data_IF_071862525277
#
_entry.id   IF_071862525277
#
_cell.length_a   1.000
_cell.length_b   1.000
_cell.length_c   1.000
_cell.angle_alpha   90.00
_cell.angle_beta   90.00
_cell.angle_gamma   90.00
#
_symmetry.space_group_name_H-M   'P 1'
#
loop_
_entity.id
_entity.type
_entity.pdbx_description
1 polymer ?
#
# COMPACT_ATOMS: atom_id res chain seq x y z
N UNK A 1 22.58 36.38 34.41
CA UNK A 1 21.96 37.32 33.83
C UNK A 1 20.79 36.68 33.10
N UNK A 2 19.63 37.46 33.88
CA UNK A 2 18.26 37.07 33.07
C UNK A 2 17.84 37.86 32.41
N UNK A 3 18.05 37.24 31.11
CA UNK A 3 17.63 37.83 29.54
C UNK A 3 15.95 37.88 29.70
N UNK A 4 15.43 38.91 30.23
CA UNK A 4 13.82 39.17 30.27
C UNK A 4 13.49 39.96 28.57
N UNK A 5 12.88 38.22 27.93
CA UNK A 5 12.48 38.58 26.77
C UNK A 5 11.24 39.31 26.99
N UNK A 6 11.24 41.04 26.71
CA UNK A 6 9.85 41.30 26.75
C UNK A 6 9.00 40.45 25.52
N UNK A 7 7.94 39.86 25.65
CA UNK A 7 7.22 39.24 25.30
C UNK A 7 6.19 40.65 25.09
N UNK A 8 6.28 40.62 23.40
CA UNK A 8 4.94 41.63 23.05
C UNK A 8 4.03 40.82 23.62
N UNK A 9 2.82 41.58 23.90
CA UNK A 9 1.44 41.32 24.52
C UNK A 9 0.23 41.28 23.64
N UNK A 10 0.77 40.79 22.86
CA UNK A 10 0.06 40.70 21.55
C UNK A 10 -0.82 39.09 21.89
N UNK A 11 -1.65 38.96 23.07
CA UNK A 11 -2.39 37.54 22.99
C UNK A 11 -3.69 37.32 22.24
N UNK A 12 -3.48 36.50 21.17
CA UNK A 12 -5.19 36.57 20.69
C UNK A 12 -6.44 35.58 21.55
N UNK A 13 -7.20 36.40 21.98
CA UNK A 13 -7.86 35.36 22.91
C UNK A 13 -8.84 33.93 22.18
N UNK A 14 -8.83 34.01 20.86
CA UNK A 14 -9.90 33.18 19.88
C UNK A 14 -8.64 31.84 19.54
N UNK A 15 -7.24 32.63 18.75
CA UNK A 15 -6.50 31.43 18.31
C UNK A 15 -5.89 31.14 19.78
N UNK A 16 -5.54 31.36 20.78
CA UNK A 16 -4.75 31.14 21.39
C UNK A 16 -2.97 31.48 21.61
N UNK A 17 -2.71 32.09 20.28
CA UNK A 17 -1.45 32.53 20.06
C UNK A 17 -0.90 33.93 21.04
N UNK A 18 0.26 33.45 21.46
CA UNK A 18 0.97 34.14 22.73
C UNK A 18 0.91 33.51 23.73
N UNK A 19 -0.12 32.25 24.03
CA UNK A 19 -0.38 31.75 25.80
C UNK A 19 -0.28 30.46 25.58
N UNK A 20 -0.15 29.77 26.48
CA UNK A 20 0.30 28.70 26.62
C UNK A 20 -0.99 27.60 26.04
N UNK A 21 -2.14 27.92 25.25
CA UNK A 21 -3.35 27.53 24.73
C UNK A 21 -2.48 27.45 22.90
N UNK A 22 -1.51 27.89 22.48
CA UNK A 22 -1.48 28.50 21.45
C UNK A 22 -1.11 27.02 20.64
N UNK A 23 -2.25 27.06 19.49
CA UNK A 23 -1.78 25.33 19.08
C UNK A 23 -0.46 25.61 17.89
N UNK A 24 0.16 26.69 17.88
CA UNK A 24 1.24 26.84 16.64
C UNK A 24 2.45 26.45 17.74
N UNK A 25 2.46 27.18 19.03
CA UNK A 25 3.45 26.46 20.15
C UNK A 25 3.83 25.20 20.49
N UNK A 26 2.59 24.13 20.07
CA UNK A 26 2.63 22.77 20.14
C UNK A 26 3.31 22.23 19.09
N UNK A 27 3.78 22.37 17.54
CA UNK A 27 4.40 21.92 16.83
C UNK A 27 6.24 21.69 17.14
N UNK A 28 6.29 21.58 18.38
CA UNK A 28 7.74 20.52 18.53
C UNK A 28 7.36 19.53 18.29
N UNK A 29 9.00 19.01 17.98
CA UNK A 29 8.55 17.77 17.62
C UNK A 29 9.19 16.52 19.32
N UNK A 30 7.83 16.50 19.24
CA UNK A 30 7.37 15.19 20.28
C UNK A 30 8.47 13.65 20.18
N UNK A 31 9.28 13.70 20.83
CA UNK A 31 9.91 12.18 20.43
C UNK A 31 8.95 11.32 20.31
N UNK A 32 8.98 10.47 19.55
CA UNK A 32 7.78 9.61 19.38
C UNK A 32 7.45 8.64 20.65
N UNK A 33 6.82 8.95 21.57
CA UNK A 33 6.39 7.80 22.84
C UNK A 33 6.25 6.58 22.04
N UNK A 34 6.22 5.80 22.82
CA UNK A 34 5.75 4.41 22.28
C UNK A 34 4.28 3.88 23.00
N UNK A 35 3.44 4.55 21.95
CA UNK A 35 2.03 3.96 21.92
C UNK A 35 2.00 2.87 22.61
N UNK A 36 0.81 2.71 23.37
CA UNK A 36 0.70 1.39 24.44
C UNK A 36 -0.16 0.54 23.06
N UNK A 37 -0.58 -1.27 23.00
CA UNK A 37 -0.87 -1.80 22.37
C UNK A 37 -2.44 -1.40 21.70
N UNK A 38 -2.85 -1.17 23.18
CA UNK A 38 -4.47 -0.75 22.89
C UNK A 38 -4.35 0.77 21.92
N UNK A 39 -3.66 1.37 22.58
CA UNK A 39 -4.07 2.53 21.95
C UNK A 39 -3.31 2.76 20.12
N UNK A 40 -2.52 2.31 20.16
CA UNK A 40 -2.34 1.59 18.28
C UNK A 40 -3.47 1.23 17.68
N UNK A 41 -4.29 -0.16 17.99
CA UNK A 41 -5.88 -0.73 17.99
C UNK A 41 -6.56 0.00 18.25
N UNK A 42 -7.26 0.88 18.79
CA UNK A 42 -7.85 1.81 19.07
C UNK A 42 -7.85 3.14 18.08
N UNK A 43 -6.41 3.66 17.40
CA UNK A 43 -6.63 4.53 16.60
C UNK A 43 -7.05 3.76 15.47
N UNK A 44 -6.31 2.39 14.48
CA UNK A 44 -6.77 1.65 13.77
C UNK A 44 -8.31 1.67 13.52
N UNK A 45 -8.59 0.93 14.84
CA UNK A 45 -10.34 0.51 14.49
C UNK A 45 -11.15 2.13 14.44
N UNK A 46 -10.91 3.28 14.91
CA UNK A 46 -11.47 4.47 15.13
C UNK A 46 -11.16 5.00 13.81
N UNK A 47 -10.14 4.97 13.10
CA UNK A 47 -10.09 6.10 11.92
C UNK A 47 -9.82 4.86 10.46
N UNK A 48 -10.86 5.24 9.24
CA UNK A 48 -10.83 4.90 7.90
C UNK A 48 -9.62 5.09 7.19
N UNK A 49 -8.88 6.23 7.74
CA UNK A 49 -7.41 6.69 6.90
C UNK A 49 -6.39 6.15 7.94
N UNK A 50 -6.14 5.84 8.96
CA UNK A 50 -5.20 4.99 9.69
C UNK A 50 -4.87 3.88 9.12
N UNK A 51 -6.89 3.10 8.92
CA UNK A 51 -6.60 1.75 8.39
C UNK A 51 -5.98 1.58 6.91
N UNK A 52 -6.40 2.44 5.97
CA UNK A 52 -5.72 2.34 5.22
C UNK A 52 -4.48 2.76 4.73
N UNK A 53 -3.46 3.81 5.91
CA UNK A 53 -2.33 3.92 5.62
C UNK A 53 -1.32 2.17 6.16
N UNK A 54 -1.84 1.74 6.92
CA UNK A 54 -1.32 0.35 7.53
C UNK A 54 -1.45 -0.80 6.49
N UNK A 55 -3.01 -1.02 5.86
CA UNK A 55 -3.16 -2.04 5.02
C UNK A 55 -2.85 -1.99 3.76
N UNK A 56 -2.73 -0.51 3.15
CA UNK A 56 -2.72 -1.03 1.82
C UNK A 56 -1.26 -0.98 1.36
N UNK A 57 -0.37 -0.46 1.89
CA UNK A 57 1.13 -0.89 1.75
C UNK A 57 1.33 -2.35 2.59
N UNK A 58 0.75 -3.10 3.13
CA UNK A 58 1.04 -4.79 3.27
C UNK A 58 0.08 -5.76 2.35
N UNK A 59 -0.90 -4.69 1.61
CA UNK A 59 -1.86 -5.57 0.54
C UNK A 59 -1.13 -5.64 -0.55
N UNK A 60 -0.63 -4.44 -0.51
CA UNK A 60 -0.06 -3.80 -2.46
C UNK A 60 1.30 -4.79 -2.22
N UNK A 61 1.62 -5.14 -0.98
CA UNK A 61 3.40 -5.89 -1.20
C UNK A 61 2.86 -7.54 -1.18
N UNK A 62 1.47 -7.86 -0.91
CA UNK A 62 1.25 -9.77 -1.39
C UNK A 62 0.25 -9.73 -2.20
N UNK A 63 -0.27 -8.23 -2.72
CA UNK A 63 -1.25 -8.44 -3.69
C UNK A 63 -0.55 -9.63 -4.98
N UNK A 64 0.18 -8.98 -5.52
CA UNK A 64 0.73 -9.36 -7.00
C UNK A 64 1.74 -10.45 -6.21
N UNK A 65 1.62 -11.74 -6.23
CA UNK A 65 2.12 -12.31 -5.44
C UNK A 65 3.79 -12.69 -6.46
N UNK A 66 4.25 -14.24 -5.77
CA UNK A 66 5.29 -14.86 -6.23
C UNK A 66 4.67 -15.63 -7.57
N UNK A 67 5.85 -15.37 -8.59
CA UNK A 67 5.86 -16.43 -9.75
C UNK A 67 6.81 -17.25 -9.45
N UNK A 68 6.77 -18.56 -9.16
CA UNK A 68 7.82 -19.57 -9.94
C UNK A 68 8.18 -19.75 -11.07
N UNK A 69 9.83 -20.32 -10.93
CA UNK A 69 10.58 -20.49 -11.91
C UNK A 69 11.32 -22.29 -12.07
N UNK A 70 10.43 -23.35 -12.36
CA UNK A 70 11.08 -24.23 -12.53
C UNK A 70 9.78 -25.04 -13.49
N UNK A 71 9.99 -26.52 -13.43
CA UNK A 71 9.19 -27.00 -14.24
C UNK A 71 7.77 -27.02 -13.99
N UNK A 72 7.10 -27.06 -14.93
CA UNK A 72 5.36 -26.94 -15.07
C UNK A 72 4.53 -28.08 -13.65
N UNK A 73 5.11 -29.02 -13.82
CA UNK A 73 4.67 -29.89 -12.78
C UNK A 73 5.14 -29.22 -11.64
N UNK A 74 6.47 -29.02 -11.15
CA UNK A 74 7.00 -28.47 -9.88
C UNK A 74 5.92 -27.13 -9.32
N UNK A 75 5.83 -26.10 -10.29
CA UNK A 75 5.18 -24.87 -9.76
C UNK A 75 4.28 -25.63 -9.36
N UNK A 76 2.94 -26.15 -10.62
CA UNK A 76 1.97 -26.31 -9.90
C UNK A 76 1.80 -27.47 -8.16
N UNK A 77 3.31 -27.82 -7.63
CA UNK A 77 3.07 -28.22 -6.62
C UNK A 77 3.02 -27.71 -5.62
N UNK A 78 4.21 -26.55 -5.72
CA UNK A 78 4.52 -25.57 -5.22
C UNK A 78 3.44 -24.59 -4.93
N UNK A 79 2.75 -24.56 -5.54
CA UNK A 79 1.41 -23.39 -5.82
C UNK A 79 0.20 -24.08 -4.93
N UNK A 80 -0.03 -25.34 -5.00
CA UNK A 80 -0.64 -26.18 -4.17
C UNK A 80 -0.40 -26.41 -2.85
N UNK A 81 0.63 -26.03 -2.80
CA UNK A 81 1.46 -26.45 -1.00
C UNK A 81 1.29 -24.65 -0.32
N UNK A 82 1.80 -23.74 -1.41
CA UNK A 82 0.81 -22.09 -0.94
C UNK A 82 -0.44 -22.05 -0.31
N UNK A 83 -1.53 -22.84 -1.44
CA UNK A 83 -2.27 -22.49 -1.25
C UNK A 83 -2.97 -23.21 -0.22
N UNK A 84 -2.38 -24.56 0.28
CA UNK A 84 -3.00 -25.20 1.32
C UNK A 84 -2.26 -24.72 2.76
N UNK A 85 -1.27 -23.77 2.71
CA UNK A 85 -1.29 -23.40 4.10
C UNK A 85 -1.06 -21.90 4.22
N UNK A 86 -1.86 -21.32 2.96
CA UNK A 86 -2.28 -19.78 3.09
C UNK A 86 -1.13 -18.49 3.14
N UNK A 87 -0.37 -19.18 2.54
CA UNK A 87 1.19 -18.57 2.74
C UNK A 87 1.11 -16.85 2.20
N UNK A 88 0.63 -16.87 1.64
CA UNK A 88 -0.11 -15.01 1.08
C UNK A 88 -0.76 -14.68 1.59
N UNK A 89 -1.78 -15.02 2.03
CA UNK A 89 -2.74 -14.48 3.10
C UNK A 89 -1.91 -14.56 4.74
N UNK A 90 -1.77 -15.32 5.19
CA UNK A 90 -0.60 -15.35 6.46
C UNK A 90 0.49 -14.35 6.34
N UNK A 91 1.27 -14.27 5.34
CA UNK A 91 2.10 -12.88 5.17
C UNK A 91 1.54 -11.17 5.05
N UNK A 92 0.64 -11.65 4.28
CA UNK A 92 -0.62 -10.04 4.35
C UNK A 92 -0.85 -9.82 6.21
N UNK A 93 -1.16 -10.58 6.86
CA UNK A 93 -1.57 -10.48 7.88
C UNK A 93 -0.59 -10.11 8.86
N UNK A 94 0.38 -10.76 8.64
CA UNK A 94 1.89 -10.72 9.66
C UNK A 94 2.33 -9.85 8.96
N UNK A 95 2.74 -9.13 8.06
CA UNK A 95 3.04 -7.67 7.49
C UNK A 95 2.17 -6.77 7.57
N UNK A 96 0.86 -6.32 7.85
CA UNK A 96 -0.14 -5.71 8.10
C UNK A 96 0.30 -5.05 10.12
N UNK A 97 0.51 -6.61 10.38
CA UNK A 97 0.34 -6.18 12.28
C UNK A 97 2.08 -5.75 12.55
N UNK A 98 2.80 -6.27 11.50
CA UNK A 98 4.29 -5.57 11.67
C UNK A 98 4.22 -4.32 11.42
N UNK A 99 3.46 -3.64 11.00
CA UNK A 99 3.40 -2.06 10.34
C UNK A 99 2.33 -1.45 11.71
N UNK A 100 1.43 -1.70 12.02
CA UNK A 100 0.49 -1.32 13.41
C UNK A 100 1.51 -1.59 14.33
N UNK A 101 1.90 -2.74 15.11
CA UNK A 101 2.57 -2.76 16.19
C UNK A 101 4.28 -2.91 16.32
N UNK A 102 4.81 -2.95 14.65
CA UNK A 102 6.27 -2.77 14.96
C UNK A 102 7.09 -4.02 14.56
N UNK A 103 6.23 -5.01 14.87
CA UNK A 103 6.86 -6.30 15.07
C UNK A 103 5.71 -7.74 15.06
N UNK A 104 5.94 -8.48 13.86
CA UNK A 104 5.09 -9.78 14.05
C UNK A 104 6.05 -11.26 13.21
N UNK A 105 5.16 -12.37 14.08
CA UNK A 105 5.77 -13.30 13.53
C UNK A 105 5.37 -14.50 12.57
N UNK A 106 5.56 -15.09 11.36
CA UNK A 106 4.84 -16.27 11.27
C UNK A 106 6.10 -17.42 11.96
N UNK A 107 5.20 -18.39 12.52
CA UNK A 107 5.82 -20.03 12.97
C UNK A 107 5.52 -20.97 11.87
N UNK A 108 6.76 -21.35 11.62
CA UNK A 108 6.36 -22.69 10.77
C UNK A 108 6.62 -23.92 11.32
N UNK A 109 5.00 -24.62 11.43
CA UNK A 109 4.57 -25.35 12.46
C UNK A 109 5.12 -26.91 11.43
N UNK A 110 6.12 -27.66 11.80
CA UNK A 110 6.08 -28.94 11.27
C UNK A 110 5.87 -30.34 12.14
N UNK A 111 4.70 -30.02 13.52
CA UNK A 111 4.43 -30.99 13.79
C UNK A 111 5.43 -31.59 15.07
N UNK A 112 6.83 -30.99 15.06
CA UNK A 112 7.93 -31.66 15.80
C UNK A 112 7.27 -31.28 17.30
N UNK A 113 8.12 -32.47 18.08
CA UNK A 113 7.79 -33.26 19.54
C UNK A 113 8.18 -31.88 20.64
N UNK A 114 9.66 -30.66 19.84
CA UNK A 114 10.32 -30.25 21.09
C UNK A 114 10.67 -28.75 19.64
N UNK A 115 9.57 -27.91 20.22
CA UNK A 115 9.67 -26.47 19.41
C UNK A 115 10.93 -25.90 19.60
N UNK A 116 11.81 -25.92 20.99
CA UNK A 116 12.98 -25.65 21.05
C UNK A 116 13.98 -26.38 20.35
N UNK A 117 13.59 -27.43 19.20
CA UNK A 117 14.73 -28.57 18.44
C UNK A 117 14.86 -27.40 17.11
N UNK A 118 15.96 -26.77 16.46
CA UNK A 118 16.48 -26.22 15.19
C UNK A 118 15.55 -26.76 14.39
N UNK A 119 14.89 -25.80 13.29
CA UNK A 119 14.47 -26.09 12.31
C UNK A 119 15.36 -26.28 11.18
N UNK A 120 15.64 -27.63 10.77
CA UNK A 120 16.38 -27.67 9.89
C UNK A 120 15.87 -27.83 8.66
N UNK A 121 16.21 -26.97 7.55
CA UNK A 121 14.95 -27.48 6.18
C UNK A 121 15.33 -28.23 5.38
N UNK A 122 16.26 -28.93 5.62
CA UNK A 122 16.59 -30.20 4.77
C UNK A 122 16.11 -31.66 5.48
N UNK A 123 15.48 -31.34 6.25
CA UNK A 123 14.67 -32.64 7.34
C UNK A 123 13.22 -32.48 6.72
N UNK A 124 12.94 -31.63 6.28
CA UNK A 124 11.31 -31.07 5.85
C UNK A 124 11.15 -32.11 4.71
N UNK A 125 10.47 -33.37 4.98
CA UNK A 125 9.87 -34.04 4.10
C UNK A 125 8.66 -33.58 3.06
N UNK A 126 8.07 -34.39 2.45
CA UNK A 126 6.90 -34.13 1.59
C UNK A 126 5.85 -33.84 2.49
N UNK A 127 4.91 -32.64 2.41
CA UNK A 127 3.75 -32.78 3.51
C UNK A 127 4.41 -32.02 4.98
N UNK A 128 5.86 -31.55 4.94
CA UNK A 128 6.05 -31.57 6.07
C UNK A 128 6.09 -30.55 6.81
N UNK A 129 5.58 -29.50 6.18
CA UNK A 129 4.70 -28.24 6.76
C UNK A 129 3.31 -28.50 7.38
N UNK A 130 3.14 -28.39 8.38
CA UNK A 130 1.87 -28.91 9.01
C UNK A 130 1.03 -27.59 9.08
N UNK A 131 1.34 -26.35 9.42
CA UNK A 131 0.69 -24.89 9.84
C UNK A 131 1.07 -23.86 9.61
N UNK A 132 0.99 -22.49 9.23
CA UNK A 132 1.65 -21.55 9.66
C UNK A 132 0.64 -20.63 10.87
N UNK A 133 1.52 -20.05 11.97
CA UNK A 133 1.03 -19.39 12.85
C UNK A 133 1.16 -18.23 12.43
N UNK A 134 0.52 -16.90 12.66
CA UNK A 134 0.91 -15.56 12.65
C UNK A 134 0.61 -15.41 14.29
N UNK A 135 1.88 -14.63 14.54
CA UNK A 135 2.04 -14.21 16.34
C UNK A 135 2.41 -12.61 15.82
N UNK A 136 1.50 -11.84 16.90
CA UNK A 136 2.03 -10.56 17.07
C UNK A 136 3.15 -10.29 18.14
N UNK A 137 3.58 -8.76 18.13
CA UNK A 137 5.12 -9.06 18.67
C UNK A 137 4.93 -8.73 20.50
N UNK A 138 3.22 -9.15 20.82
CA UNK A 138 3.25 -8.71 21.87
C UNK A 138 2.52 -10.42 22.66
N UNK A 139 2.74 -10.84 21.54
CA UNK A 139 2.92 -12.83 22.08
C UNK A 139 3.68 -13.49 22.01
N UNK A 140 4.95 -12.89 21.88
CA UNK A 140 6.11 -13.87 21.67
C UNK A 140 6.99 -12.47 22.09
N UNK A 141 8.14 -12.82 22.99
CA UNK A 141 9.06 -11.92 23.42
C UNK A 141 10.46 -12.61 22.98
N UNK A 142 11.62 -12.34 22.78
CA UNK A 142 13.15 -13.14 22.76
C UNK A 142 13.95 -12.84 23.79
N UNK A 143 14.26 -13.82 24.23
CA UNK A 143 14.99 -13.97 25.40
C UNK A 143 16.53 -14.18 25.00
N UNK A 144 17.08 -14.35 25.93
CA UNK A 144 18.93 -14.36 25.92
C UNK A 144 19.69 -14.03 24.90
N UNK A 145 19.80 -12.75 24.43
CA UNK A 145 20.37 -12.46 23.93
C UNK A 145 21.77 -12.53 23.51
N UNK A 146 22.40 -13.16 21.84
CA UNK A 146 23.80 -13.20 21.66
C UNK A 146 24.44 -12.22 21.94
N UNK A 147 25.74 -12.55 23.22
CA UNK A 147 26.36 -11.09 22.97
C UNK A 147 27.86 -11.45 22.39
N UNK A 148 28.42 -12.00 21.91
CA UNK A 148 29.67 -12.69 20.95
C UNK A 148 29.37 -11.72 19.97
N UNK A 149 30.30 -10.50 19.70
CA UNK A 149 30.57 -10.02 18.78
C UNK A 149 31.17 -10.31 17.54
N UNK A 150 31.77 -12.04 17.70
CA UNK A 150 32.07 -12.80 16.39
C UNK A 150 31.12 -13.34 16.38
N UNK A 151 29.44 -13.52 16.80
CA UNK A 151 28.81 -14.39 16.34
C UNK A 151 28.18 -14.20 15.31
N UNK A 152 27.77 -14.24 14.03
CA UNK A 152 26.86 -14.16 12.62
C UNK A 152 25.13 -13.93 13.43
N UNK A 153 25.12 -14.22 14.72
CA UNK A 153 23.32 -14.27 15.30
C UNK A 153 23.85 -12.92 16.25
N UNK A 154 25.12 -12.41 16.81
CA UNK A 154 25.03 -11.28 17.54
C UNK A 154 23.72 -10.00 17.55
N UNK A 155 23.60 -9.55 19.08
CA UNK A 155 22.20 -9.27 19.39
C UNK A 155 20.89 -9.57 18.80
N UNK A 156 21.07 -10.92 18.45
CA UNK A 156 19.84 -11.51 18.25
C UNK A 156 19.18 -12.49 19.46
N UNK A 157 17.56 -13.22 19.55
CA UNK A 157 17.83 -13.84 20.51
C UNK A 157 17.60 -14.90 20.62
N UNK A 158 18.24 -15.97 21.32
CA UNK A 158 18.75 -17.05 21.09
C UNK A 158 17.27 -18.02 21.22
N UNK A 159 16.03 -17.78 21.86
CA UNK A 159 15.17 -18.25 21.74
C UNK A 159 13.90 -17.31 22.20
N UNK A 160 13.09 -17.72 21.60
CA UNK A 160 11.40 -16.57 21.70
C UNK A 160 10.66 -17.31 22.66
N UNK A 161 9.60 -17.12 23.51
CA UNK A 161 8.75 -17.20 24.19
C UNK A 161 7.48 -17.23 24.21
N UNK A 162 6.60 -17.93 23.39
CA UNK A 162 5.30 -17.46 23.28
C UNK A 162 4.46 -17.99 24.46
N UNK A 163 3.91 -17.19 24.70
CA UNK A 163 2.47 -16.83 26.00
C UNK A 163 1.08 -18.27 25.08
N UNK A 164 0.70 -19.24 24.99
CA UNK A 164 -0.26 -19.82 24.94
C UNK A 164 -1.50 -19.40 25.34
N UNK A 165 -2.43 -19.30 25.04
CA UNK A 165 -4.13 -19.07 25.64
C UNK A 165 -4.55 -19.85 26.90
N UNK A 166 -4.21 -20.60 27.01
CA UNK A 166 -3.67 -21.34 28.23
C UNK A 166 -2.72 -20.70 29.86
N UNK A 167 -2.11 -19.77 28.50
CA UNK A 167 -0.98 -19.28 29.84
C UNK A 167 0.28 -19.98 30.15
N UNK A 168 0.16 -21.12 29.82
CA UNK A 168 1.88 -21.85 29.32
C UNK A 168 2.85 -20.98 28.60
N UNK A 169 3.97 -20.89 29.02
CA UNK A 169 5.03 -20.38 28.35
C UNK A 169 5.61 -21.54 27.24
N UNK A 170 5.89 -21.39 26.10
CA UNK A 170 6.63 -22.14 24.97
C UNK A 170 7.43 -21.65 24.46
N UNK A 171 8.77 -22.18 24.86
CA UNK A 171 9.65 -21.54 23.99
C UNK A 171 10.23 -22.10 22.86
N UNK A 172 10.58 -20.95 21.71
CA UNK A 172 10.85 -21.53 20.37
C UNK A 172 11.97 -21.54 19.85
N UNK A 173 12.77 -21.87 19.06
CA UNK A 173 14.08 -22.36 18.32
C UNK A 173 13.65 -20.80 17.24
N UNK A 174 14.80 -20.44 17.03
CA UNK A 174 14.03 -18.67 15.97
C UNK A 174 14.47 -18.95 14.93
N UNK A 175 14.84 -20.60 14.32
CA UNK A 175 14.60 -20.95 12.76
C UNK A 175 13.39 -21.26 12.49
N UNK A 176 12.06 -20.96 13.54
CA UNK A 176 10.94 -21.46 13.15
C UNK A 176 10.34 -20.65 12.93
N UNK A 177 10.97 -18.78 13.00
CA UNK A 177 10.16 -17.77 13.09
C UNK A 177 10.43 -17.39 11.96
N UNK A 178 9.88 -16.62 11.11
CA UNK A 178 9.82 -15.83 9.99
C UNK A 178 9.27 -14.24 10.71
N UNK A 179 9.92 -13.32 11.08
CA UNK A 179 10.30 -12.01 11.43
C UNK A 179 10.12 -11.10 10.36
N UNK A 180 8.87 -10.22 10.85
CA UNK A 180 8.50 -8.92 10.31
C UNK A 180 8.29 -8.35 11.08
N UNK A 181 9.93 -7.21 10.53
CA UNK A 181 9.54 -5.78 11.09
C UNK A 181 8.35 -5.07 10.65
N UNK A 182 8.56 -3.64 11.06
CA UNK A 182 7.43 -2.39 11.09
C UNK A 182 8.63 -1.54 10.15
N UNK A 183 8.78 -0.32 11.00
CA UNK A 183 9.84 0.35 10.58
C UNK A 183 11.36 -0.48 11.09
N UNK A 184 12.26 -0.05 10.36
CA UNK A 184 13.46 -0.67 11.06
C UNK A 184 13.99 -0.32 12.48
N UNK A 185 14.39 -0.93 13.03
CA UNK A 185 14.86 -0.60 14.44
C UNK A 185 15.87 0.13 13.73
N UNK A 186 16.20 1.39 15.21
CA UNK A 186 17.42 2.39 15.03
C UNK A 186 18.45 1.56 15.87
N UNK A 187 19.52 1.21 15.43
CA UNK A 187 20.79 0.82 16.32
C UNK A 187 20.86 2.03 17.61
N UNK A 188 20.47 1.27 18.66
CA UNK A 188 20.92 2.41 20.08
C UNK A 188 22.27 2.36 19.82
N UNK A 189 22.25 3.69 20.34
CA UNK A 189 23.89 4.06 20.79
C UNK A 189 23.79 3.39 22.11
N UNK A 190 24.68 2.05 22.25
CA UNK A 190 25.40 1.78 23.39
C UNK A 190 24.00 0.09 24.35
N UNK A 191 23.22 0.42 23.64
CA UNK A 191 22.42 -0.70 24.29
C UNK A 191 22.00 -2.26 23.06
N UNK A 192 21.77 -3.28 24.12
CA UNK A 192 21.17 -4.50 23.18
C UNK A 192 19.84 -3.40 23.27
N UNK A 193 19.13 -3.66 21.59
CA UNK A 193 17.79 -3.55 21.40
C UNK A 193 16.98 -4.17 22.57
N UNK A 194 16.09 -3.53 22.86
CA UNK A 194 15.58 -3.90 24.51
C UNK A 194 14.48 -5.85 23.83
N UNK A 195 14.18 -6.14 22.54
CA UNK A 195 13.50 -6.54 21.97
C UNK A 195 12.86 -7.09 21.01
N UNK A 196 14.24 -6.92 20.24
CA UNK A 196 14.54 -7.57 18.86
C UNK A 196 13.47 -6.78 17.48
N UNK A 197 12.46 -6.08 18.22
CA UNK A 197 11.33 -5.51 17.39
C UNK A 197 12.28 -4.29 16.75
N UNK A 198 10.94 -4.20 15.29
CA UNK A 198 11.41 -2.66 14.49
C UNK A 198 10.07 -1.36 15.18
N UNK A 199 10.06 -0.48 15.09
CA UNK A 199 8.47 0.01 15.84
C UNK A 199 7.81 0.24 14.76
N UNK A 200 6.37 0.56 15.20
CA UNK A 200 5.21 1.18 14.67
C UNK A 200 5.24 1.90 13.62
N UNK A 201 4.79 2.00 12.51
CA UNK A 201 4.62 3.13 11.54
C UNK A 201 3.29 4.24 12.26
N UNK A 202 2.65 3.60 12.67
CA UNK A 202 1.48 4.52 12.67
C UNK A 202 1.74 6.00 13.49
N UNK A 203 2.91 5.93 14.91
CA UNK A 203 2.79 7.28 15.19
C UNK A 203 3.64 8.74 14.27
N UNK A 204 4.26 7.95 13.72
CA UNK A 204 4.86 9.26 12.49
C UNK A 204 4.28 9.60 11.61
N UNK A 205 3.14 9.19 11.39
CA UNK A 205 1.78 9.28 10.17
C UNK A 205 0.68 10.03 11.63
N UNK A 206 0.55 9.61 12.60
CA UNK A 206 -0.75 10.25 13.15
C UNK A 206 -0.84 11.05 13.25
N UNK A 207 0.12 12.25 13.80
CA UNK A 207 -0.62 13.79 13.78
C UNK A 207 -0.98 14.09 12.29
N UNK A 208 -0.32 13.69 11.28
CA UNK A 208 -1.09 14.09 10.18
C UNK A 208 -1.99 14.06 9.35
N UNK A 209 -2.44 12.12 9.83
CA UNK A 209 -3.74 12.28 9.61
C UNK A 209 -4.85 12.51 10.35
N UNK A 210 -4.48 12.96 11.51
CA UNK A 210 -5.52 13.60 12.88
C UNK A 210 -5.67 14.92 12.38
N UNK A 211 -4.76 15.56 11.75
CA UNK A 211 -5.05 16.98 11.22
C UNK A 211 -5.81 17.31 9.80
N UNK A 212 -6.02 15.78 9.70
CA UNK A 212 -6.95 15.95 7.84
C UNK A 212 -8.24 15.87 8.56
N UNK A 213 -8.58 15.04 9.34
CA UNK A 213 -9.65 14.75 10.13
C UNK A 213 -10.20 16.11 10.96
N UNK A 214 -9.41 16.90 11.33
CA UNK A 214 -9.82 18.22 12.44
C UNK A 214 -10.09 19.19 11.00
N UNK A 215 -9.38 19.41 10.14
CA UNK A 215 -9.70 20.16 9.14
C UNK A 215 -11.11 19.91 8.52
N UNK A 216 -11.43 18.77 7.95
CA UNK A 216 -12.16 18.02 7.78
C UNK A 216 -13.70 18.36 8.49
N UNK A 217 -13.75 18.29 9.76
CA UNK A 217 -14.52 18.67 11.33
C UNK A 217 -14.65 19.80 10.83
N UNK A 218 -13.56 20.98 10.78
CA UNK A 218 -13.51 22.50 11.06
C UNK A 218 -14.68 23.10 10.53
N UNK A 219 -14.09 22.48 8.40
CA UNK A 219 -14.91 23.15 7.57
C UNK A 219 -16.33 22.68 7.65
N UNK A 220 -17.07 21.31 8.10
CA UNK A 220 -17.96 20.97 8.05
C UNK A 220 -18.81 21.75 9.66
N UNK A 221 -18.28 22.25 10.21
CA UNK A 221 -18.52 23.22 11.60
C UNK A 221 -18.54 24.79 10.97
N UNK A 222 -17.77 24.97 10.24
CA UNK A 222 -17.34 26.07 9.58
C UNK A 222 -19.14 26.41 8.70
N UNK A 223 -19.67 25.45 7.74
CA UNK A 223 -20.50 25.05 6.99
C UNK A 223 -21.84 25.78 7.40
N UNK A 224 -22.10 25.71 9.07
CA UNK A 224 -23.04 25.65 9.66
C UNK A 224 -23.57 27.13 10.42
N UNK A 225 -22.13 27.90 10.58
CA UNK A 225 -21.69 29.35 10.53
C UNK A 225 -21.82 29.80 9.41
N UNK A 226 -22.25 29.57 8.32
CA UNK A 226 -21.77 30.03 6.83
C UNK A 226 -22.58 31.51 6.68
N UNK A 227 -23.87 31.49 7.40
CA UNK A 227 -24.66 32.59 7.65
C UNK A 227 -24.81 33.00 9.11
N UNK A 228 -24.35 34.22 9.36
CA UNK A 228 -24.71 35.00 10.21
C UNK A 228 -25.71 36.01 10.36
N UNK A 229 -26.67 36.15 10.99
CA UNK A 229 -28.02 37.20 10.34
C UNK A 229 -27.40 37.90 11.78
N UNK A 230 -27.30 39.30 11.48
CA UNK A 230 -27.14 40.29 12.42
C UNK A 230 -28.72 41.40 12.19
N UNK A 231 -28.92 41.51 13.40
CA UNK A 231 -30.10 42.24 13.53
C UNK A 231 -29.77 43.43 14.34
N UNK A 232 -29.79 44.70 13.86
CA UNK A 232 -29.85 45.68 14.58
C UNK A 232 -30.77 46.46 15.40
N UNK A 233 -31.29 46.27 16.82
CA UNK A 233 -31.97 46.62 17.52
C UNK A 233 -31.91 48.10 18.30
N UNK A 234 -32.69 49.14 17.28
CA UNK A 234 -32.15 50.50 18.04
C UNK A 234 -32.19 50.25 20.12
N UNK A 235 -31.63 51.21 20.60
CA UNK A 235 -30.89 51.26 21.89
C UNK A 235 -30.97 50.05 22.73
N UNK A 236 -30.89 48.76 22.27
CA UNK A 236 -30.80 47.65 23.12
C UNK A 236 -29.97 47.60 24.46
N UNK A 237 -29.05 48.07 24.41
CA UNK A 237 -27.91 48.31 25.56
C UNK A 237 -28.45 49.35 26.73
N UNK A 238 -29.29 50.03 26.17
CA UNK A 238 -30.27 51.28 26.90
C UNK A 238 -31.30 50.57 27.23
N UNK A 239 -32.00 50.14 27.02
CA UNK A 239 -32.92 49.04 27.21
C UNK A 239 -33.02 47.89 28.13
N UNK A 240 -32.07 46.97 28.22
CA UNK A 240 -31.21 46.38 28.79
C UNK A 240 -30.80 46.67 30.12
N UNK A 241 -30.29 47.72 30.09
CA UNK A 241 -29.93 48.11 31.44
C UNK A 241 -30.85 48.68 32.28
N UNK A 242 -32.28 49.75 31.85
CA UNK A 242 -33.25 50.39 32.45
C UNK A 242 -34.43 49.40 32.39
N UNK A 243 -34.68 47.91 31.40
CA UNK A 243 -35.86 46.83 32.05
C UNK A 243 -35.41 45.69 32.63
N UNK A 244 -33.99 45.43 32.66
CA UNK A 244 -33.58 44.07 33.20
C UNK A 244 -33.84 42.95 32.33
N UNK A 245 -34.02 42.56 33.18
CA UNK A 245 -34.23 40.54 32.56
C UNK A 245 -35.49 40.23 31.91
N UNK A 246 -36.48 41.20 32.28
CA UNK A 246 -37.85 41.10 31.54
C UNK A 246 -37.68 41.89 30.35
N UNK A 247 -36.84 42.82 29.68
CA UNK A 247 -36.48 42.99 28.35
C UNK A 247 -35.94 41.96 27.69
N UNK A 248 -34.93 41.09 28.28
CA UNK A 248 -33.63 40.39 28.07
C UNK A 248 -34.73 38.83 27.59
N UNK A 249 -35.37 38.83 28.25
CA UNK A 249 -36.92 37.53 27.95
C UNK A 249 -37.58 37.88 26.96
N UNK A 250 -37.99 38.85 26.50
CA UNK A 250 -38.45 39.68 25.37
C UNK A 250 -38.04 39.67 23.95
N UNK A 251 -36.79 40.12 23.67
CA UNK A 251 -35.64 39.69 22.79
C UNK A 251 -35.27 38.44 22.75
N UNK A 252 -35.10 37.52 24.08
CA UNK A 252 -34.74 36.07 23.55
C UNK A 252 -36.13 35.59 22.86
N UNK A 253 -37.40 35.69 23.46
CA UNK A 253 -38.23 35.43 22.72
C UNK A 253 -38.80 35.46 21.21
N UNK A 254 -38.35 36.78 21.03
CA UNK A 254 -38.40 37.76 19.34
C UNK A 254 -37.49 36.35 18.81
N UNK A 255 -35.83 36.62 19.16
CA UNK A 255 -35.08 36.43 18.27
C UNK A 255 -35.84 34.25 17.74
N UNK A 256 -36.44 33.66 18.90
CA UNK A 256 -36.68 32.69 18.39
C UNK A 256 -37.48 32.22 18.04
N UNK A 257 -38.25 33.52 18.15
CA UNK A 257 -39.86 33.42 16.71
C UNK A 257 -39.48 33.82 15.56
N UNK A 258 -38.28 34.35 15.54
CA UNK A 258 -37.56 35.08 13.98
C UNK A 258 -36.95 33.82 13.46
N UNK A 259 -36.42 33.04 14.16
CA UNK A 259 -35.45 31.94 13.67
C UNK A 259 -36.49 30.93 13.18
N UNK A 260 -37.47 30.91 14.07
CA UNK A 260 -38.46 29.73 13.45
C UNK A 260 -39.38 29.87 12.17
N UNK A 261 -39.92 31.35 11.98
CA UNK A 261 -40.25 31.81 10.95
C UNK A 261 -39.95 31.60 9.47
N UNK A 262 -37.94 31.90 9.77
CA UNK A 262 -37.35 32.40 8.82
C UNK A 262 -37.32 30.61 8.07
N UNK A 263 -37.69 29.50 8.92
CA UNK A 263 -37.51 28.00 8.19
C UNK A 263 -37.94 27.72 7.73
N UNK A 264 -39.28 28.09 7.03
CA UNK A 264 -39.92 27.83 6.01
C UNK A 264 -40.50 28.61 4.76
N UNK A 265 -40.60 30.05 4.79
CA UNK A 265 -40.81 30.92 3.83
C UNK A 265 -39.87 32.36 3.62
N UNK A 266 -38.53 31.93 4.20
CA UNK A 266 -37.79 33.18 4.40
C UNK A 266 -38.02 34.30 4.15
N UNK A 267 -39.30 34.86 5.14
CA UNK A 267 -39.84 35.87 5.46
C UNK A 267 -39.57 36.50 7.29
N UNK A 268 -38.49 37.22 7.11
CA UNK A 268 -38.21 37.79 8.42
C UNK A 268 -39.36 39.15 8.60
N UNK A 269 -40.04 39.23 9.75
CA UNK A 269 -40.56 40.31 10.28
C UNK A 269 -39.82 41.09 10.97
N UNK A 270 -39.81 42.27 10.82
CA UNK A 270 -38.84 43.81 11.21
C UNK A 270 -39.78 44.76 11.78
N UNK A 271 -39.14 45.36 12.81
CA UNK A 271 -39.87 46.40 13.41
C UNK A 271 -39.06 47.91 12.27
N UNK A 272 -39.85 48.96 11.95
CA UNK A 272 -39.61 50.23 11.14
C UNK A 272 -38.26 50.51 11.27
N UNK A 273 -37.64 50.07 12.30
CA UNK A 273 -36.12 50.73 13.16
C UNK A 273 -35.41 50.03 13.19
N UNK A 274 -35.62 48.42 12.99
CA UNK A 274 -34.69 47.37 12.56
C UNK A 274 -34.30 47.01 11.56
N UNK A 275 -32.39 47.08 11.49
CA UNK A 275 -31.80 46.87 10.21
C UNK A 275 -31.47 45.04 10.11
N UNK A 276 -31.46 44.71 9.47
CA UNK A 276 -31.07 42.93 9.26
C UNK A 276 -30.16 43.05 7.88
N UNK A 277 -28.95 42.33 8.18
CA UNK A 277 -27.70 42.44 7.56
C UNK A 277 -27.60 40.59 7.45
N UNK A 278 -27.51 39.67 6.55
CA UNK A 278 -26.85 38.52 6.56
C UNK A 278 -25.50 38.68 5.54
N UNK A 279 -24.55 38.61 7.08
CA UNK A 279 -23.35 38.20 6.48
C UNK A 279 -23.11 37.01 6.19
N UNK A 280 -22.45 36.40 5.02
CA UNK A 280 -22.14 35.04 4.22
C UNK A 280 -20.26 34.75 4.40
N UNK A 281 -20.14 34.15 5.12
CA UNK A 281 -18.32 34.12 4.69
C UNK A 281 -18.14 32.97 3.92
N UNK A 282 -16.93 33.44 2.99
CA UNK A 282 -16.73 33.03 1.87
C UNK A 282 -15.74 31.66 2.25
N UNK A 283 -15.98 30.61 1.53
CA UNK A 283 -15.57 29.70 1.89
C UNK A 283 -13.94 29.45 0.33
N UNK A 284 -13.58 30.65 -0.03
CA UNK A 284 -13.03 30.56 -0.87
C UNK A 284 -11.11 30.38 -0.49
N UNK A 285 -10.61 29.67 -1.30
CA UNK A 285 -9.34 29.34 -0.19
C UNK A 285 -9.63 27.82 0.71
N UNK A 286 -10.85 27.54 0.96
CA UNK A 286 -10.57 26.49 1.87
C UNK A 286 -10.60 24.90 1.17
N UNK A 287 -11.04 24.58 0.28
CA UNK A 287 -10.36 23.82 -0.58
C UNK A 287 -8.73 23.91 -0.77
N UNK A 288 -7.95 24.67 -1.61
CA UNK A 288 -6.37 24.67 -1.09
C UNK A 288 -6.10 24.32 0.03
N UNK A 289 -6.78 24.44 1.30
CA UNK A 289 -5.96 24.60 2.70
C UNK A 289 -5.88 23.10 2.95
N UNK A 290 -7.41 22.35 2.40
CA UNK A 290 -7.63 20.92 2.78
C UNK A 290 -6.66 20.49 1.98
N UNK A 291 -6.49 20.47 0.42
CA UNK A 291 -5.56 19.65 -0.42
C UNK A 291 -4.12 19.81 0.03
N UNK A 292 -3.44 21.07 0.75
CA UNK A 292 -2.21 20.83 1.56
C UNK A 292 -2.11 19.73 2.76
N UNK A 293 -3.41 19.99 3.37
CA UNK A 293 -2.81 18.98 4.83
C UNK A 293 -3.32 17.40 4.28
N UNK A 294 -3.87 17.31 3.17
CA UNK A 294 -3.87 15.54 2.57
C UNK A 294 -2.48 15.62 1.47
N UNK A 295 -1.89 16.42 1.45
CA UNK A 295 -0.48 16.01 0.59
C UNK A 295 0.25 16.29 1.70
N UNK A 296 0.31 16.49 2.92
CA UNK A 296 1.48 16.40 4.16
C UNK A 296 0.79 15.13 4.80
N UNK A 297 -0.15 14.54 4.51
CA UNK A 297 -0.98 13.14 5.23
C UNK A 297 0.13 12.39 4.16
N UNK A 298 0.00 12.39 2.80
CA UNK A 298 0.33 11.74 1.91
C UNK A 298 1.53 11.38 1.81
N UNK A 299 2.80 12.73 2.38
CA UNK A 299 3.92 12.48 1.86
C UNK A 299 4.34 11.30 3.55
N UNK A 300 3.52 11.95 4.72
CA UNK A 300 4.00 11.31 5.77
C UNK A 300 3.66 9.51 5.97
N UNK A 301 2.40 9.58 4.96
CA UNK A 301 1.97 8.02 4.97
C UNK A 301 2.95 7.10 3.73
N UNK A 302 3.79 7.95 3.23
CA UNK A 302 4.21 7.65 1.61
C UNK A 302 3.31 6.70 0.55
N UNK A 303 2.50 7.63 0.77
CA UNK A 303 1.23 6.57 -0.62
C UNK A 303 0.94 7.71 -1.16
N UNK A 304 0.67 8.24 -2.79
CA UNK A 304 0.24 8.89 -3.36
C UNK A 304 -1.01 9.18 -2.93
N UNK A 305 -0.86 11.11 -3.11
CA UNK A 305 -2.52 11.62 -3.08
C UNK A 305 -3.51 11.32 -3.73
N UNK A 306 -3.44 10.71 -4.71
CA UNK A 306 -3.87 10.21 -6.02
C UNK A 306 -4.87 8.79 -5.34
N UNK A 307 -3.78 8.00 -4.70
CA UNK A 307 -3.90 6.43 -4.42
C UNK A 307 -4.86 6.44 -3.15
N UNK A 308 -3.82 7.38 -2.27
CA UNK A 308 -4.57 7.38 -0.46
C UNK A 308 -5.85 8.19 -0.33
N UNK A 309 -6.16 9.27 -1.26
CA UNK A 309 -7.41 9.67 -0.99
C UNK A 309 -8.53 9.86 -2.12
N UNK A 310 -7.62 9.22 -3.09
CA UNK A 310 -8.93 8.18 -4.56
C UNK A 310 -9.23 9.81 -5.07
N UNK A 311 -8.44 10.75 -5.28
CA UNK A 311 -8.66 11.57 -5.96
C UNK A 311 -8.14 11.83 -7.30
N UNK A 312 -8.50 12.72 -8.37
CA UNK A 312 -8.47 12.56 -9.57
C UNK A 312 -6.88 13.34 -9.94
N UNK A 313 -5.95 13.29 -10.27
CA UNK A 313 -4.98 13.76 -10.75
C UNK A 313 -5.32 15.52 -11.17
N UNK A 314 -4.44 16.93 -10.43
CA UNK A 314 -5.13 18.06 -11.00
C UNK A 314 -4.02 18.19 -12.26
N UNK A 315 -4.38 18.56 -13.18
CA UNK A 315 -4.05 19.12 -14.06
C UNK A 315 -4.08 18.42 -15.80
N UNK A 316 -4.00 19.13 -17.10
CA UNK A 316 -4.10 19.13 -18.42
C UNK A 316 -3.53 17.55 -18.79
N UNK A 317 -2.66 17.30 -18.08
CA UNK A 317 -1.97 16.35 -18.52
C UNK A 317 -1.41 14.91 -17.06
N UNK A 318 -2.25 15.04 -16.48
CA UNK A 318 -2.01 14.72 -14.97
C UNK A 318 -2.52 13.15 -14.88
N UNK A 319 -2.30 12.06 -14.92
CA UNK A 319 -2.65 10.70 -15.17
C UNK A 319 -2.52 9.67 -14.20
N UNK A 320 -1.94 11.08 -13.02
CA UNK A 320 -0.85 9.94 -11.53
C UNK A 320 -0.54 8.51 -11.84
N UNK A 321 0.12 8.38 -13.30
CA UNK A 321 0.85 6.99 -13.57
C UNK A 321 2.07 7.25 -13.03
N UNK A 322 3.17 8.30 -13.07
CA UNK A 322 4.51 8.78 -12.03
C UNK A 322 4.35 8.24 -10.97
N UNK A 323 3.48 8.70 -10.35
CA UNK A 323 3.48 8.86 -9.01
C UNK A 323 2.70 7.41 -8.38
N UNK A 324 2.20 6.43 -9.33
CA UNK A 324 1.71 5.44 -8.94
C UNK A 324 2.90 4.41 -8.93
N UNK A 325 3.49 4.71 -10.22
CA UNK A 325 5.13 3.77 -10.35
C UNK A 325 6.09 4.14 -9.37
N UNK A 326 6.52 5.61 -9.09
CA UNK A 326 7.11 5.57 -7.72
C UNK A 326 6.97 5.11 -6.42
N UNK A 327 5.50 5.05 -6.17
CA UNK A 327 4.95 3.95 -5.08
C UNK A 327 5.06 2.50 -5.25
N UNK A 328 5.03 1.41 -6.57
CA UNK A 328 4.85 0.78 -6.75
C UNK A 328 6.58 0.30 -6.62
N UNK A 329 7.38 0.76 -7.49
CA UNK A 329 9.10 0.75 -7.08
C UNK A 329 9.31 0.74 -5.87
N UNK A 330 8.79 1.56 -4.52
CA UNK A 330 8.90 1.58 -3.24
C UNK A 330 8.66 0.12 -2.64
N UNK A 331 7.70 -0.23 -3.32
CA UNK A 331 6.56 -1.62 -2.63
C UNK A 331 7.58 -3.27 -3.29
N UNK A 332 7.92 -2.55 -4.43
CA UNK A 332 8.96 -4.08 -4.88
C UNK A 332 10.77 -3.56 -4.21
N UNK A 333 10.81 -2.40 -3.63
CA UNK A 333 11.96 -2.30 -2.46
C UNK A 333 11.88 -3.14 -1.54
N UNK A 334 10.54 -2.93 -0.56
CA UNK A 334 9.94 -3.61 0.68
C UNK A 334 9.88 -5.53 0.34
N UNK A 335 9.40 -5.38 -0.68
CA UNK A 335 9.56 -7.40 -1.36
C UNK A 335 10.47 -7.62 -1.14
N UNK A 336 12.07 -6.43 -1.98
CA UNK A 336 12.88 -7.37 -2.32
C UNK A 336 14.27 -7.75 -0.96
N UNK A 337 14.16 -6.44 0.01
CA UNK A 337 14.92 -6.27 0.93
C UNK A 337 14.41 -6.54 2.17
N UNK A 338 13.44 -6.61 2.46
CA UNK A 338 12.43 -7.08 3.60
C UNK A 338 11.96 -8.67 3.58
N UNK A 339 10.76 -8.43 2.54
CA UNK A 339 10.21 -9.88 2.50
C UNK A 339 11.21 -10.99 2.65
N UNK A 340 12.00 -11.00 0.98
CA UNK A 340 12.50 -12.09 0.71
C UNK A 340 13.63 -12.41 1.26
N UNK A 341 13.96 -11.89 2.26
CA UNK A 341 15.19 -12.43 3.24
C UNK A 341 14.55 -12.63 4.30
N UNK A 342 13.45 -12.20 4.96
CA UNK A 342 12.70 -12.65 5.74
C UNK A 342 12.21 -14.07 5.29
N UNK A 343 11.70 -14.19 4.67
CA UNK A 343 10.54 -15.55 3.80
C UNK A 343 11.74 -16.59 3.97
N UNK A 344 13.06 -16.20 3.62
CA UNK A 344 13.73 -17.10 3.41
C UNK A 344 13.82 -18.32 3.82
N UNK A 345 13.65 -18.82 4.96
CA UNK A 345 13.85 -20.28 5.86
C UNK A 345 12.16 -20.43 5.14
N UNK A 346 11.54 -20.09 5.17
CA UNK A 346 9.85 -20.25 4.84
C UNK A 346 10.36 -21.24 3.72
N UNK A 347 10.32 -20.53 2.62
CA UNK A 347 11.04 -20.66 1.17
C UNK A 347 12.04 -21.87 0.70
N UNK A 348 12.28 -22.17 1.20
CA UNK A 348 13.31 -23.55 1.62
C UNK A 348 12.33 -24.61 1.95
N UNK A 349 11.55 -24.42 3.24
CA UNK A 349 11.06 -25.13 3.78
C UNK A 349 9.93 -25.69 3.18
N UNK A 350 9.10 -24.85 2.49
CA UNK A 350 8.03 -24.33 1.69
C UNK A 350 7.87 -25.15 0.30
N UNK A 351 9.55 -25.61 -0.43
CA UNK A 351 9.83 -26.12 -1.50
C UNK A 351 9.81 -27.46 -1.52
N UNK A 352 10.57 -27.87 -0.03
CA UNK A 352 11.04 -29.28 0.25
C UNK A 352 9.34 -29.90 0.56
N UNK A 353 8.48 -29.21 1.02
CA UNK A 353 7.23 -29.86 1.75
C UNK A 353 6.35 -30.35 0.31
N UNK A 354 6.39 -29.02 -0.96
CA UNK A 354 5.86 -29.80 -1.96
C UNK A 354 7.23 -30.74 -2.53
N UNK A 355 8.05 -30.80 -2.98
CA UNK A 355 8.54 -31.27 -3.63
C UNK A 355 9.32 -32.87 -3.07
N UNK A 356 9.52 -32.65 -1.98
CA UNK A 356 10.46 -33.47 -1.00
C UNK A 356 11.99 -33.18 -1.15
N UNK A 357 12.26 -32.44 -2.16
CA UNK A 357 13.38 -32.05 -2.36
C UNK A 357 13.29 -31.07 -2.37
N UNK A 358 14.96 -30.19 -3.23
CA UNK A 358 15.38 -28.50 -3.18
C UNK A 358 16.23 -28.84 -4.32
N UNK A 359 15.32 -28.78 -5.48
CA UNK A 359 15.98 -28.40 -6.73
C UNK A 359 16.60 -26.80 -6.96
N UNK A 360 18.11 -27.06 -7.28
CA UNK A 360 18.82 -25.61 -7.17
C UNK A 360 18.38 -24.56 -8.32
N UNK A 361 17.58 -24.99 -9.30
CA UNK A 361 16.44 -24.13 -10.33
C UNK A 361 15.31 -23.93 -10.03
N UNK A 362 15.03 -23.93 -8.87
CA UNK A 362 13.61 -23.60 -8.41
C UNK A 362 14.05 -22.26 -7.51
N UNK A 363 13.33 -20.97 -8.17
CA UNK A 363 13.33 -19.51 -7.84
C UNK A 363 12.07 -19.10 -8.04
N UNK A 364 11.79 -18.01 -7.42
CA UNK A 364 10.66 -17.14 -7.81
C UNK A 364 11.00 -15.57 -7.90
N UNK A 365 10.22 -15.08 -8.49
CA UNK A 365 10.45 -13.32 -8.89
C UNK A 365 9.24 -13.23 -7.94
N UNK A 366 8.78 -11.84 -7.70
CA UNK A 366 8.10 -10.96 -7.44
C UNK A 366 7.01 -10.31 -8.68
N UNK A 367 5.94 -10.80 -8.75
CA UNK A 367 4.80 -10.18 -10.24
C UNK A 367 5.24 -8.72 -10.22
N UNK A 368 5.10 -8.03 -11.54
CA UNK A 368 5.05 -6.71 -11.16
C UNK A 368 3.83 -6.00 -10.89
N UNK A 369 3.61 -5.12 -10.10
CA UNK A 369 2.39 -4.57 -9.57
C UNK A 369 2.01 -3.47 -10.47
N UNK A 370 2.63 -2.71 -11.47
CA UNK A 370 1.96 -2.26 -12.41
C UNK A 370 1.63 -3.59 -13.19
N UNK A 371 0.20 -3.42 -14.02
CA UNK A 371 -0.23 -4.28 -15.05
C UNK A 371 -0.26 -3.52 -16.24
N UNK A 372 0.29 -3.46 -17.06
CA UNK A 372 0.08 -3.08 -18.74
C UNK A 372 -1.39 -3.24 -18.44
N UNK A 373 -1.74 -2.18 -19.77
CA UNK A 373 -3.13 -2.45 -20.55
C UNK A 373 -2.82 -3.68 -21.31
N UNK A 374 -4.38 -3.72 -22.04
CA UNK A 374 -4.36 -4.69 -22.86
C UNK A 374 -3.50 -4.68 -24.45
N UNK A 375 -3.59 -3.51 -24.41
CA UNK A 375 -3.30 -3.08 -25.98
C UNK A 375 -1.89 -3.05 -25.11
N UNK A 376 -0.77 -1.79 -24.19
CA UNK A 376 0.50 -2.21 -24.12
C UNK A 376 0.97 -3.76 -23.80
N UNK A 377 0.32 -4.54 -23.54
CA UNK A 377 0.57 -5.90 -23.39
C UNK A 377 0.36 -6.64 -24.66
N UNK A 378 -0.18 -6.23 -25.38
CA UNK A 378 -0.18 -6.75 -26.85
C UNK A 378 1.04 -5.75 -27.93
N UNK A 379 0.97 -4.76 -27.56
CA UNK A 379 1.94 -3.92 -28.01
C UNK A 379 3.71 -4.73 -27.75
N UNK A 380 3.86 -4.98 -26.43
CA UNK A 380 5.02 -5.62 -25.96
C UNK A 380 5.00 -7.00 -26.38
N UNK A 381 4.49 -7.69 -26.29
CA UNK A 381 4.10 -9.35 -26.90
C UNK A 381 4.33 -9.07 -28.67
N UNK A 382 3.73 -8.24 -29.22
CA UNK A 382 4.26 -7.98 -30.84
C UNK A 382 5.75 -7.64 -31.10
N UNK A 383 6.52 -6.71 -29.91
CA UNK A 383 7.46 -6.41 -30.06
C UNK A 383 8.91 -7.57 -30.09
N UNK A 384 8.31 -8.11 -28.81
CA UNK A 384 8.84 -9.82 -28.60
C UNK A 384 9.41 -10.58 -29.68
N UNK A 385 8.20 -10.73 -30.00
CA UNK A 385 7.75 -11.76 -31.48
C UNK A 385 8.80 -11.48 -32.32
N UNK A 386 8.68 -9.78 -32.70
CA UNK A 386 9.62 -9.39 -34.12
C UNK A 386 11.04 -9.51 -33.62
N UNK A 387 11.50 -9.26 -32.39
CA UNK A 387 12.76 -9.03 -31.96
C UNK A 387 13.36 -10.43 -32.05
N UNK A 388 12.77 -11.70 -31.37
CA UNK A 388 12.47 -12.74 -31.82
C UNK A 388 12.81 -13.32 -33.12
N UNK A 389 11.50 -12.92 -34.40
CA UNK A 389 12.12 -13.76 -35.55
C UNK A 389 13.58 -13.07 -36.37
N UNK A 390 14.21 -11.66 -36.16
CA UNK A 390 14.94 -11.19 -36.34
C UNK A 390 15.97 -11.93 -35.65
N UNK A 391 15.73 -12.71 -34.81
CA UNK A 391 16.92 -13.48 -33.99
C UNK A 391 17.57 -14.93 -34.83
N UNK A 392 16.03 -15.45 -35.43
CA UNK A 392 16.13 -16.62 -35.99
C UNK A 392 16.76 -16.30 -37.44
N UNK A 393 15.94 -14.97 -38.02
CA UNK A 393 16.28 -14.70 -39.24
C UNK A 393 17.87 -14.65 -39.45
N UNK A 394 18.74 -14.39 -38.25
CA UNK A 394 20.15 -14.11 -38.28
C UNK A 394 20.95 -15.41 -38.00
N UNK A 395 20.19 -16.22 -37.92
CA UNK A 395 20.98 -17.92 -37.25
C UNK A 395 21.51 -17.53 -35.61
N UNK A 396 20.99 -16.50 -35.02
CA UNK A 396 21.36 -16.57 -33.79
C UNK A 396 20.79 -17.74 -32.70
N UNK A 397 19.52 -18.01 -33.07
CA UNK A 397 18.14 -19.24 -32.17
C UNK A 397 17.88 -20.01 -33.32
N UNK A 398 17.91 -21.47 -32.81
CA UNK A 398 17.08 -22.30 -33.24
C UNK A 398 15.48 -21.76 -33.59
N UNK A 399 14.59 -22.17 -34.57
CA UNK A 399 13.24 -22.25 -34.90
C UNK A 399 12.72 -23.00 -33.69
N UNK A 400 12.73 -24.07 -33.71
CA UNK A 400 11.82 -24.32 -32.36
C UNK A 400 12.19 -23.95 -30.75
N UNK A 401 13.33 -23.66 -30.91
CA UNK A 401 13.83 -22.78 -29.12
C UNK A 401 13.46 -21.18 -29.63
N UNK A 402 12.92 -20.17 -30.49
CA UNK A 402 12.18 -19.17 -30.47
C UNK A 402 10.84 -19.52 -30.60
N UNK A 403 10.06 -20.27 -31.45
CA UNK A 403 8.78 -20.73 -31.55
C UNK A 403 7.91 -20.75 -29.45
N UNK A 404 8.72 -21.94 -29.43
CA UNK A 404 8.69 -21.95 -27.49
C UNK A 404 8.72 -20.83 -27.05
N UNK A 405 10.07 -19.91 -27.15
CA UNK A 405 9.96 -18.57 -26.15
C UNK A 405 8.60 -17.51 -26.30
N UNK A 406 8.44 -17.27 -27.94
CA UNK A 406 7.48 -16.58 -28.39
C UNK A 406 5.48 -17.42 -27.65
N UNK A 407 5.88 -18.54 -27.62
CA UNK A 407 4.40 -19.10 -27.47
C UNK A 407 4.27 -19.20 -26.28
N UNK A 408 5.62 -18.99 -25.17
CA UNK A 408 5.51 -18.76 -23.69
C UNK A 408 4.47 -17.56 -23.18
N UNK A 409 6.08 -16.08 -24.17
CA UNK A 409 5.62 -15.04 -23.93
C UNK A 409 4.30 -14.56 -24.18
N UNK A 410 3.49 -15.31 -25.53
CA UNK A 410 2.44 -14.89 -25.69
C UNK A 410 1.02 -15.28 -24.99
N UNK A 411 1.80 -16.67 -23.96
CA UNK A 411 0.92 -16.94 -22.93
C UNK A 411 0.78 -16.30 -21.32
N UNK A 412 2.01 -15.77 -21.46
CA UNK A 412 2.39 -15.08 -20.10
C UNK A 412 2.02 -13.60 -20.03
N UNK A 413 1.83 -12.77 -21.43
CA UNK A 413 1.10 -11.66 -20.99
C UNK A 413 0.19 -12.08 -21.78
N UNK A 414 -0.82 -12.98 -22.37
CA UNK A 414 -2.05 -12.62 -22.39
C UNK A 414 -2.57 -12.36 -23.05
N UNK A 415 -1.68 -12.30 -24.27
CA UNK A 415 -2.30 -12.00 -25.65
C UNK A 415 -2.73 -13.46 -26.41
N UNK A 416 -2.17 -14.42 -25.94
CA UNK A 416 -3.35 -15.84 -26.74
C UNK A 416 -3.24 -16.58 -24.80
N UNK A 417 -4.04 -16.62 -24.74
CA UNK A 417 -4.24 -17.73 -23.38
C UNK A 417 -4.05 -18.90 -24.03
N UNK A 418 -3.63 -20.19 -23.40
CA UNK A 418 -3.41 -21.42 -23.90
C UNK A 418 -2.99 -21.65 -24.98
N UNK A 419 -1.92 -20.67 -25.58
CA UNK A 419 -0.83 -20.92 -26.81
C UNK A 419 0.43 -22.10 -26.14
N UNK A 420 0.93 -22.44 -25.49
CA UNK A 420 1.67 -23.23 -24.56
C UNK A 420 1.21 -24.52 -24.52
N UNK A 421 -0.14 -24.46 -24.47
CA UNK A 421 -1.13 -25.76 -24.33
C UNK A 421 -0.72 -26.30 -25.71
N UNK A 422 -1.06 -25.83 -26.67
CA UNK A 422 -1.36 -26.05 -28.51
C UNK A 422 0.06 -26.32 -28.91
N UNK A 423 1.37 -25.48 -28.31
CA UNK A 423 2.37 -25.59 -28.70
C UNK A 423 2.94 -27.00 -27.99
N UNK A 424 2.71 -27.30 -26.62
CA UNK A 424 2.55 -28.52 -26.27
C UNK A 424 1.98 -30.53 -26.87
N UNK A 425 1.13 -29.91 -27.63
CA UNK A 425 0.04 -30.61 -28.10
C UNK A 425 0.68 -31.03 -29.43
N UNK A 426 1.11 -30.17 -30.10
CA UNK A 426 1.43 -29.52 -31.40
C UNK A 426 3.01 -30.68 -31.84
N UNK A 427 3.66 -30.26 -30.68
CA UNK A 427 5.51 -30.46 -30.76
C UNK A 427 6.14 -31.16 -29.66
N UNK A 428 4.88 -31.01 -28.77
CA UNK A 428 5.33 -32.37 -27.60
C UNK A 428 4.88 -33.54 -27.64
N UNK A 429 4.85 -33.95 -28.54
CA UNK A 429 4.52 -35.40 -29.26
C UNK A 429 5.46 -35.55 -29.97
N UNK A 430 7.08 -35.79 -29.79
CA UNK A 430 8.29 -36.04 -30.42
C UNK A 430 8.74 -37.68 -30.47
N UNK A 431 7.58 -37.83 -31.81
CA UNK A 431 7.47 -39.04 -32.90
C UNK A 431 6.93 -38.19 -34.12
N UNK A 432 7.84 -37.79 -34.42
CA UNK A 432 8.53 -37.75 -35.81
C UNK A 432 7.54 -37.06 -36.61
N UNK A 433 6.56 -36.07 -36.50
CA UNK A 433 5.74 -35.85 -37.28
C UNK A 433 5.38 -34.06 -37.61
N UNK A 434 6.49 -33.47 -37.00
CA UNK A 434 6.65 -31.93 -37.17
C UNK A 434 7.31 -31.88 -38.64
N UNK A 435 8.02 -32.90 -39.40
CA UNK A 435 8.52 -32.50 -40.78
C UNK A 435 7.11 -32.34 -42.09
N UNK A 436 5.84 -32.44 -41.32
CA UNK A 436 4.94 -32.81 -42.60
C UNK A 436 4.41 -31.61 -42.93
N UNK A 437 4.05 -30.39 -41.69
CA UNK A 437 3.34 -29.64 -41.50
C UNK A 437 3.77 -28.40 -42.38
N UNK A 438 5.58 -27.97 -42.90
CA UNK A 438 6.03 -27.19 -43.41
C UNK A 438 6.45 -27.73 -44.57
N UNK A 439 4.85 -28.55 -45.45
CA UNK A 439 4.73 -28.86 -46.58
C UNK A 439 5.34 -27.70 -47.71
N UNK A 440 6.42 -27.69 -48.91
CA UNK A 440 7.26 -27.24 -49.69
C UNK A 440 6.34 -26.24 -50.08
N UNK A 441 6.70 -25.02 -49.95
CA UNK A 441 6.39 -23.61 -50.61
C UNK A 441 6.06 -24.17 -51.81
N UNK A 442 5.51 -24.44 -52.95
CA UNK A 442 4.94 -24.06 -53.84
C UNK A 442 5.54 -23.49 -54.75
N UNK A 443 6.65 -22.94 -55.16
CA UNK A 443 7.29 -21.79 -55.82
C UNK A 443 6.21 -21.18 -56.29
N UNK A 444 5.54 -20.09 -56.38
CA UNK A 444 4.38 -19.70 -57.62
C UNK A 444 5.34 -19.76 -58.83
N UNK A 445 4.73 -20.20 -59.98
CA UNK A 445 5.19 -20.01 -61.15
C UNK A 445 5.42 -18.42 -61.52
N UNK A 446 6.43 -18.46 -62.33
CA UNK A 446 7.24 -16.93 -62.44
C UNK A 446 6.18 -16.41 -63.25
N UNK A 447 5.76 -15.24 -62.99
CA UNK A 447 5.09 -13.67 -63.43
C UNK A 447 5.40 -13.80 -65.46
N UNK A 448 4.78 -13.55 -65.87
CA UNK A 448 4.51 -13.62 -67.28
C UNK A 448 5.29 -12.05 -67.57
N UNK A 449 6.45 -12.41 -68.31
CA UNK A 449 7.11 -11.27 -68.68
C UNK A 449 6.14 -10.12 -69.32
N UNK A 450 6.18 -8.74 -69.72
CA UNK A 450 5.21 -7.68 -69.72
C UNK A 450 5.55 -7.41 -71.20
N UNK A 451 4.17 -8.02 -72.19
CA UNK A 451 4.47 -7.55 -73.96
C UNK A 451 4.85 -6.67 -73.88
N UNK A 452 6.22 -6.69 -74.99
CA UNK A 452 6.57 -5.63 -75.69
C UNK A 452 5.48 -4.37 -76.14
N UNK A 453 5.87 -3.25 -76.12
CA UNK A 453 4.56 -2.22 -76.62
C UNK A 453 5.35 -2.37 -77.86
N UNK A 454 4.46 -2.36 -79.04
CA UNK A 454 4.25 -1.90 -80.33
C UNK A 454 4.20 -0.36 -80.64
N UNK A 455 4.87 -0.04 -80.70
CA UNK A 455 4.88 1.82 -80.67
C UNK A 455 4.02 1.65 -82.42
N UNK A 456 2.59 2.12 -82.24
CA UNK A 456 1.88 2.53 -83.58
C UNK A 456 2.35 4.16 -83.62
N UNK A 457 3.37 4.30 -84.90
CA UNK A 457 3.34 5.83 -85.17
C UNK A 457 2.23 5.97 -85.84
N UNK A 458 1.88 7.30 -85.23
CA UNK A 458 0.73 7.87 -86.17
C UNK A 458 1.10 9.59 -86.93
N UNK A 459 1.68 9.98 -87.76
CA UNK A 459 1.87 10.78 -88.62
C UNK A 459 0.38 11.33 -88.65
N UNK A 460 1.10 12.43 -89.17
CA UNK A 460 0.01 13.73 -89.47
C UNK A 460 -1.60 14.42 -89.37
N UNK A 461 -2.36 15.07 -88.67
CA UNK A 461 -2.57 16.45 -89.42
C UNK A 461 -2.97 17.29 -88.31
#
# INVERSE_FOLDING_TARGET
>A
MDGNHIRDGMENLVSGMGTSRDKGSQATYTIAEQHAPHELRTAYEASALIQRAIDMPAEDSCREWREWQADSVEISNIEAEEQRLGVQAKVFEARRLARLYGGSALLIGTGASDPMEPLDPETVAKGGIKYLTVLTRYEITGQDYELDVTSPYYKQPKFWTVVAADGQMINLHPSRLVLFHGLAPLRDLGGVSTDGWGRSSLPGMLDALKRVDEIAYNANSLSYEAKVDVIKIPDLMRNLQQRGIAFEQEVIKRIKLASQAKGINGTLILDALEEYEQKTLSFSGLEAVIDKFMQLASAAVGIPMTLFFMISPGGLSATGESDTRAYYDKVKVEQSLRMGPAMSILDECLIRSALGDRPDDVHYRWKPLWQPTAKERAETAKIAAEAMARTVDAGMVPEEVAGRAVSNNFTESGAFPGMEGYWTEFFGTSDGKGDEFFGEVEEDPPEPEPAANEEEDRDDD
#
